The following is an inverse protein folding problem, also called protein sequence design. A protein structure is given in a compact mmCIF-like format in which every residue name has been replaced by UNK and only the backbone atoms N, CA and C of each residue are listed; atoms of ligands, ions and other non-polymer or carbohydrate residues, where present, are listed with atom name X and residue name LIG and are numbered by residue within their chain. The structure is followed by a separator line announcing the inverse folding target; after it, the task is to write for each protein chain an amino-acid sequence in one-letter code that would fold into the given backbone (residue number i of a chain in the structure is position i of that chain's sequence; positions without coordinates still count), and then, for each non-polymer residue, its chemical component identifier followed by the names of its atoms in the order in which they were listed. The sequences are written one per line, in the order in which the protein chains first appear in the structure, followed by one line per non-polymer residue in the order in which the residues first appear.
data_IF_423156729558
#
_entry.id   IF_423156729558
#
_cell.length_a   1.000
_cell.length_b   1.000
_cell.length_c   1.000
_cell.angle_alpha   90.00
_cell.angle_beta   90.00
_cell.angle_gamma   90.00
#
_symmetry.space_group_name_H-M   'P 1'
#
loop_
_entity.id
_entity.type
_entity.pdbx_description
1 polymer ?
#
# COMPACT_ATOMS: atom_id res chain seq x y z
N UNK A 1 -12.21 -3.42 21.36
CA UNK A 1 -11.65 -2.36 20.26
C UNK A 1 -12.87 -1.42 20.29
N UNK A 2 -13.19 -0.21 20.52
CA UNK A 2 -13.88 0.54 19.94
C UNK A 2 -13.87 0.96 18.79
N UNK A 3 -15.03 1.19 17.76
CA UNK A 3 -15.73 1.67 17.27
C UNK A 3 -15.03 2.73 16.48
N UNK A 4 -14.12 3.63 17.31
CA UNK A 4 -13.71 4.80 16.70
C UNK A 4 -12.35 4.66 16.32
N UNK A 5 -11.67 3.20 16.84
CA UNK A 5 -10.14 2.91 16.56
C UNK A 5 -10.47 2.47 15.01
N UNK A 6 -11.43 1.33 14.92
CA UNK A 6 -11.45 0.75 13.85
C UNK A 6 -11.60 1.56 12.44
N UNK A 7 -12.67 3.05 12.43
CA UNK A 7 -13.14 3.75 11.64
C UNK A 7 -11.58 4.81 11.28
N UNK A 8 -10.95 5.09 12.17
CA UNK A 8 -9.26 5.48 12.00
C UNK A 8 -8.48 4.83 11.03
N UNK A 9 -8.20 3.31 11.88
CA UNK A 9 -7.56 2.45 10.94
C UNK A 9 -7.94 2.04 9.47
N UNK A 10 -9.16 2.00 9.13
CA UNK A 10 -9.52 2.41 7.84
C UNK A 10 -9.30 2.93 6.79
N UNK A 11 -9.44 4.83 7.62
CA UNK A 11 -9.14 5.96 6.85
C UNK A 11 -8.02 5.79 6.65
N UNK A 12 -6.84 5.59 7.57
CA UNK A 12 -5.20 5.51 7.65
C UNK A 12 -5.02 4.45 6.01
N UNK A 13 -5.43 3.19 5.67
CA UNK A 13 -5.80 2.43 4.76
C UNK A 13 -6.25 2.95 3.60
N UNK A 14 -7.30 3.88 3.23
CA UNK A 14 -7.75 4.24 2.28
C UNK A 14 -6.93 5.37 1.87
N UNK A 15 -6.44 6.32 2.91
CA UNK A 15 -5.47 6.97 2.41
C UNK A 15 -4.00 7.13 1.94
N UNK A 16 -3.47 5.57 2.35
CA UNK A 16 -2.42 5.18 1.52
C UNK A 16 -2.54 4.41 0.58
N UNK A 17 -4.26 3.81 -0.04
CA UNK A 17 -4.35 3.05 -1.10
C UNK A 17 -4.73 4.89 -2.16
N UNK A 18 -5.31 5.34 -1.77
CA UNK A 18 -5.36 6.75 -2.73
C UNK A 18 -3.36 7.39 -3.16
N UNK A 19 -2.75 7.32 -2.15
CA UNK A 19 -1.68 7.52 -2.68
C UNK A 19 -0.59 6.39 -3.75
N UNK A 20 -0.94 5.37 -3.17
CA UNK A 20 -0.55 4.48 -4.52
C UNK A 20 -1.27 4.57 -5.86
N UNK A 21 -2.40 4.67 -5.42
CA UNK A 21 -3.33 5.00 -7.15
C UNK A 21 -2.37 6.34 -7.55
N UNK A 22 -2.47 7.58 -6.94
CA UNK A 22 -2.08 8.21 -7.49
C UNK A 22 -0.39 8.32 -7.72
N UNK A 23 0.46 7.80 -7.11
CA UNK A 23 1.65 7.68 -7.50
C UNK A 23 1.82 6.60 -9.40
N UNK A 24 1.29 5.61 -8.90
CA UNK A 24 1.24 4.37 -10.32
C UNK A 24 0.19 5.75 -11.50
N UNK A 25 -0.51 6.65 -11.14
CA UNK A 25 -0.78 7.65 -12.08
C UNK A 25 0.68 8.68 -12.81
N UNK A 26 1.45 8.57 -11.94
CA UNK A 26 2.70 9.85 -11.96
C UNK A 26 4.09 8.97 -12.54
N UNK A 27 3.87 7.88 -11.95
CA UNK A 27 5.37 7.25 -11.89
C UNK A 27 5.61 6.29 -13.09
N UNK A 28 6.13 5.93 -14.64
CA UNK A 28 6.35 5.18 -15.08
C UNK A 28 6.85 3.65 -14.46
N UNK A 29 7.89 3.75 -13.27
CA UNK A 29 8.42 2.62 -12.95
C UNK A 29 7.73 2.23 -11.29
N UNK A 30 7.66 1.21 -11.37
CA UNK A 30 7.21 0.64 -9.75
C UNK A 30 8.37 0.38 -8.82
N UNK A 31 9.74 0.91 -9.05
CA UNK A 31 10.50 0.75 -7.87
C UNK A 31 11.09 2.16 -7.17
N UNK A 32 10.39 2.96 -7.50
CA UNK A 32 10.36 4.31 -6.28
C UNK A 32 9.14 4.53 -5.75
N UNK A 33 7.70 3.70 -6.27
CA UNK A 33 6.54 3.41 -5.48
C UNK A 33 6.38 3.48 -3.94
N UNK A 34 7.23 2.49 -3.63
CA UNK A 34 7.33 2.10 -2.12
C UNK A 34 8.08 3.56 -1.36
N UNK A 35 9.39 3.79 -1.36
CA UNK A 35 10.01 4.74 -0.67
C UNK A 35 9.27 6.03 -0.74
N UNK A 36 8.72 6.15 -1.69
CA UNK A 36 8.36 7.72 -1.96
C UNK A 36 6.72 7.67 -0.94
N UNK A 37 5.92 6.55 -1.36
CA UNK A 37 5.02 6.34 -0.22
C UNK A 37 5.05 6.47 1.61
N UNK A 38 6.76 5.54 1.70
CA UNK A 38 7.06 6.23 3.14
C UNK A 38 7.40 7.04 3.53
N UNK A 39 7.77 7.59 2.53
CA UNK A 39 8.07 9.54 3.29
C UNK A 39 6.94 10.13 3.27
N UNK A 40 5.80 10.06 2.02
CA UNK A 40 4.71 10.54 2.26
C UNK A 40 4.10 10.62 3.81
N UNK A 41 3.90 9.36 3.58
CA UNK A 41 3.25 8.35 4.95
C UNK A 41 3.52 8.51 6.46
N UNK A 42 4.98 9.26 6.06
CA UNK A 42 6.02 9.40 7.09
C UNK A 42 6.46 7.95 7.80
N UNK A 43 6.24 6.41 7.54
CA UNK A 43 6.08 5.42 8.26
C UNK A 43 7.40 5.31 7.79
N UNK A 44 7.72 3.98 8.95
CA UNK A 44 9.01 2.88 8.50
C UNK A 44 9.17 1.50 7.95
N UNK A 45 10.11 1.10 7.52
CA UNK A 45 9.68 0.14 6.98
C UNK A 45 8.66 -1.06 7.46
N UNK A 46 8.64 -1.23 8.64
CA UNK A 46 8.01 -2.06 9.17
C UNK A 46 6.34 -1.98 9.68
N UNK A 47 5.65 -0.81 9.78
CA UNK A 47 5.24 0.17 9.02
C UNK A 47 4.58 0.03 7.58
N UNK A 48 5.43 -0.37 6.86
CA UNK A 48 5.05 0.18 5.63
C UNK A 48 4.72 -1.59 4.85
N UNK A 49 5.03 -2.68 5.70
CA UNK A 49 5.17 -4.04 5.63
C UNK A 49 3.71 -4.56 6.39
N UNK A 50 3.55 -3.94 7.35
CA UNK A 50 2.08 -3.65 8.17
C UNK A 50 0.95 -3.55 7.20
N UNK A 51 0.83 -2.02 6.94
CA UNK A 51 -0.04 -1.77 5.70
C UNK A 51 0.00 -2.09 4.61
N UNK A 52 1.02 -2.42 3.64
CA UNK A 52 0.79 -3.15 2.74
C UNK A 52 0.15 -4.63 2.61
N UNK A 53 0.73 -5.00 3.69
CA UNK A 53 0.16 -6.42 3.72
C UNK A 53 -1.56 -6.42 4.53
N UNK A 54 -1.80 -5.62 4.88
CA UNK A 54 -3.27 -5.41 5.43
C UNK A 54 -3.81 -4.96 3.93
N UNK A 55 -3.38 -4.15 2.95
CA UNK A 55 -4.17 -3.82 1.54
C UNK A 55 -4.16 -4.74 1.01
N UNK A 56 -3.11 -5.76 0.95
CA UNK A 56 -3.14 -7.30 -0.06
C UNK A 56 -4.06 -8.17 0.29
N UNK A 57 -4.35 -8.64 2.02
CA UNK A 57 -5.47 -9.16 2.75
C UNK A 57 -7.00 -8.44 2.30
N UNK A 58 -7.09 -7.74 2.23
CA UNK A 58 -8.00 -6.78 1.77
C UNK A 58 -8.21 -6.81 0.01
N UNK A 59 -7.30 -7.52 -0.47
CA UNK A 59 -7.58 -7.35 -2.04
C UNK A 59 -7.48 -5.92 -2.87
N UNK A 60 -7.13 -5.17 -2.26
CA UNK A 60 -7.08 -3.92 -2.67
C UNK A 60 -5.94 -3.00 -3.35
N UNK A 61 -5.06 -4.33 -3.38
CA UNK A 61 -3.96 -4.39 -4.29
C UNK A 61 -3.73 -5.72 -4.43
N UNK A 62 -2.54 -5.81 -5.07
CA UNK A 62 -1.56 -7.13 -5.59
C UNK A 62 -0.47 -6.99 -5.86
N UNK A 63 0.59 -7.86 -5.45
CA UNK A 63 2.09 -8.30 -6.07
C UNK A 63 2.34 -8.25 -7.68
N UNK A 64 3.10 -7.97 -8.33
CA UNK A 64 2.85 -8.24 -9.83
C UNK A 64 4.39 -8.48 -9.78
N UNK A 65 4.68 -9.55 -10.68
CA UNK A 65 6.02 -10.17 -10.59
C UNK A 65 7.44 -10.95 -10.01
N UNK A 66 6.69 -11.08 -8.94
CA UNK A 66 7.21 -11.76 -7.64
C UNK A 66 6.61 -12.57 -6.90
N UNK A 67 7.05 -13.19 -5.37
CA UNK A 67 6.42 -14.06 -4.44
C UNK A 67 6.34 -12.91 -3.24
N UNK A 68 4.36 -12.42 -3.40
CA UNK A 68 5.08 -11.33 -1.96
C UNK A 68 6.18 -11.13 -0.80
N UNK A 69 6.17 -13.16 -0.66
CA UNK A 69 7.22 -12.96 0.58
C UNK A 69 8.44 -12.77 0.60
N UNK A 70 9.32 -12.10 -0.49
CA UNK A 70 10.32 -12.32 -0.75
C UNK A 70 10.46 -10.62 -0.33
N UNK A 71 9.64 -9.21 -0.56
CA UNK A 71 9.41 -7.95 -0.39
C UNK A 71 8.67 -7.78 0.97
N UNK A 72 7.62 -8.57 1.41
CA UNK A 72 7.25 -8.37 2.68
C UNK A 72 7.99 -8.49 4.09
N UNK A 73 9.54 -7.70 3.54
CA UNK A 73 10.42 -7.87 5.34
C UNK A 73 11.29 -6.37 4.91
N UNK A 74 11.98 -6.22 6.15
CA UNK A 74 13.01 -5.32 5.71
C UNK A 74 13.80 -5.25 4.70
N UNK A 75 14.63 -4.13 4.38
CA UNK A 75 15.25 -3.69 3.59
C UNK A 75 15.01 -4.44 1.57
N UNK A 76 13.47 -4.90 1.96
CA UNK A 76 13.02 -5.36 0.50
C UNK A 76 11.96 -4.83 0.46
N UNK A 77 10.99 -4.10 1.34
CA UNK A 77 9.69 -3.43 0.70
C UNK A 77 9.77 -2.37 0.09
N UNK A 78 10.88 -1.71 -0.02
CA UNK A 78 11.11 -0.88 -1.39
C UNK A 78 11.09 -0.71 -2.48
N UNK A 79 11.45 -2.11 -3.27
CA UNK A 79 11.58 -2.83 -4.23
C UNK A 79 9.74 -3.20 -4.53
N UNK A 80 9.16 -3.66 -3.90
CA UNK A 80 7.86 -4.32 -3.97
C UNK A 80 7.30 -3.53 -5.18
N UNK A 81 6.89 -4.27 -6.31
CA UNK A 81 6.18 -4.48 -7.28
C UNK A 81 4.41 -4.29 -7.01
N UNK A 82 3.71 -3.36 -6.70
CA UNK A 82 2.32 -3.09 -5.92
C UNK A 82 2.01 -2.55 -7.55
N UNK A 83 0.16 -2.86 -7.43
CA UNK A 83 -0.71 -2.67 -8.16
C UNK A 83 -1.87 -2.11 -7.88
N UNK A 84 -2.97 -2.04 -8.00
CA UNK A 84 -4.44 -1.18 -7.59
C UNK A 84 -5.23 -2.55 -8.36
N UNK A 85 -6.12 -2.90 -7.45
CA UNK A 85 -7.07 -4.23 -8.28
C UNK A 85 -8.30 -2.98 -8.72
N UNK A 86 -9.00 -3.58 -9.20
CA UNK A 86 -10.24 -3.21 -9.57
C UNK A 86 -11.13 -3.05 -8.10
N UNK A 87 -11.29 -3.74 -7.28
CA UNK A 87 -11.54 -3.58 -5.78
C UNK A 87 -10.94 -2.79 -4.70
N UNK A 88 -10.23 -2.26 -5.00
CA UNK A 88 -9.08 -0.85 -4.71
C UNK A 88 -9.48 0.12 -5.39
N UNK A 89 -9.15 0.17 -6.73
CA UNK A 89 -9.74 1.60 -7.06
C UNK A 89 -11.59 1.73 -6.97
N UNK A 90 -12.59 0.79 -6.96
CA UNK A 90 -13.63 1.12 -6.29
C UNK A 90 -13.69 1.82 -4.93
N UNK A 91 -12.79 1.73 -3.82
CA UNK A 91 -12.87 1.73 -2.74
C UNK A 91 -12.45 3.54 -2.84
N UNK A 92 -11.36 3.91 -3.99
CA UNK A 92 -11.16 5.16 -4.03
C UNK A 92 -12.46 6.46 -4.65
N UNK A 93 -13.61 5.80 -5.48
CA UNK A 93 -14.92 6.39 -6.46
C UNK A 93 -16.08 6.40 -5.06
N UNK A 94 -15.91 6.11 -4.01
CA UNK A 94 -16.80 6.20 -3.23
C UNK A 94 -16.45 7.19 -2.24
#
# INVERSE_FOLDING_TARGET
MSAENFDLAEQRLEKALAEVYDMQMRHFFADDLMPELMEKMGIDENEAIELIGCLLERGWVKCVGGKQRFFLRPGYIGGMPVVLTSSGISKLKN
#
